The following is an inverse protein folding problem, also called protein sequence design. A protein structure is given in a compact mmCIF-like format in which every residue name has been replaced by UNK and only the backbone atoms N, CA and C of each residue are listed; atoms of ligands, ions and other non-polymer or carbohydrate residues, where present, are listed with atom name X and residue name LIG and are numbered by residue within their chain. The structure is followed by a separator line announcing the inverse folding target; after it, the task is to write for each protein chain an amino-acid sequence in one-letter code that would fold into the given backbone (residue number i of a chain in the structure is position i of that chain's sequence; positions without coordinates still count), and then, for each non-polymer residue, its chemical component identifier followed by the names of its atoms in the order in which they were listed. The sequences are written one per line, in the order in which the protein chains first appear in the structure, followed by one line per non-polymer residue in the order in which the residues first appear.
data_IF_076017241708
#
_entry.id   IF_076017241708
#
_cell.length_a   1.000
_cell.length_b   1.000
_cell.length_c   1.000
_cell.angle_alpha   90.00
_cell.angle_beta   90.00
_cell.angle_gamma   90.00
#
_symmetry.space_group_name_H-M   'P 1'
#
loop_
_entity.id
_entity.type
_entity.pdbx_description
1 polymer ?
#
# COMPACT_ATOMS: atom_id res chain seq x y z
N UNK A 1 -27.20 -26.93 7.26
CA UNK A 1 -27.21 -25.99 6.58
C UNK A 1 -27.70 -24.95 5.83
N UNK A 2 -26.69 -23.41 6.06
CA UNK A 2 -27.64 -22.35 5.71
C UNK A 2 -26.71 -22.04 4.56
N UNK A 3 -27.21 -21.62 3.29
CA UNK A 3 -26.84 -20.81 2.30
C UNK A 3 -27.42 -19.84 2.61
N UNK A 4 -26.30 -18.27 2.05
CA UNK A 4 -26.64 -16.82 2.32
C UNK A 4 -25.47 -16.49 1.25
N UNK A 5 -25.82 -15.33 0.75
CA UNK A 5 -25.95 -14.77 -0.43
C UNK A 5 -26.22 -13.41 -0.98
N UNK A 6 -25.43 -12.40 -1.42
CA UNK A 6 -25.98 -11.58 -1.89
C UNK A 6 -25.34 -10.82 -3.01
N UNK A 7 -26.09 -10.02 -4.06
CA UNK A 7 -25.43 -8.87 -4.86
C UNK A 7 -25.74 -7.80 -5.47
N UNK A 8 -24.99 -6.54 -5.44
CA UNK A 8 -25.46 -5.29 -5.55
C UNK A 8 -24.52 -4.38 -6.10
N UNK A 9 -25.04 -3.62 -6.89
CA UNK A 9 -24.28 -2.40 -7.60
C UNK A 9 -24.02 -1.01 -6.26
N UNK A 10 -23.23 -0.57 -6.21
CA UNK A 10 -22.62 0.44 -5.16
C UNK A 10 -21.92 1.55 -5.62
N UNK A 11 -22.45 2.89 -5.75
CA UNK A 11 -21.69 3.99 -6.08
C UNK A 11 -20.80 4.06 -4.55
N UNK A 12 -20.19 4.80 -5.15
CA UNK A 12 -18.81 5.51 -4.18
C UNK A 12 -18.78 7.14 -3.88
N UNK A 13 -18.06 7.36 -3.52
CA UNK A 13 -17.76 8.59 -3.69
C UNK A 13 -16.11 9.14 -3.74
N UNK A 14 -15.75 10.48 -4.25
CA UNK A 14 -14.50 10.76 -4.54
C UNK A 14 -14.11 11.02 -3.49
N UNK A 15 -12.95 11.40 -2.84
CA UNK A 15 -12.25 11.95 -1.90
C UNK A 15 -12.40 13.42 -2.43
N UNK A 16 -12.99 13.86 -1.30
CA UNK A 16 -13.61 15.50 -0.88
C UNK A 16 -12.10 16.52 -1.52
N UNK A 17 -11.32 16.47 -1.35
CA UNK A 17 -10.19 17.08 -1.16
C UNK A 17 -9.65 17.27 -2.95
N UNK A 18 -10.03 16.07 -3.77
CA UNK A 18 -9.93 15.74 -5.03
C UNK A 18 -10.63 16.85 -5.43
N UNK A 19 -11.80 16.58 -5.37
CA UNK A 19 -12.82 18.14 -5.80
C UNK A 19 -12.44 19.53 -5.55
N UNK A 20 -11.86 19.81 -4.43
CA UNK A 20 -11.82 20.47 -3.82
C UNK A 20 -10.43 21.59 -4.70
N UNK A 21 -8.92 20.38 -5.08
CA UNK A 21 -7.99 21.39 -5.75
C UNK A 21 -8.45 21.81 -6.67
N UNK A 22 -9.67 21.08 -7.69
CA UNK A 22 -10.01 21.88 -9.06
C UNK A 22 -10.41 23.17 -8.69
N UNK A 23 -11.19 23.58 -8.14
CA UNK A 23 -11.57 25.18 -7.27
C UNK A 23 -10.16 25.96 -6.94
N UNK A 24 -9.37 25.11 -5.94
CA UNK A 24 -8.24 25.86 -5.33
C UNK A 24 -6.92 26.19 -6.39
N UNK A 25 -6.79 25.19 -6.94
CA UNK A 25 -5.41 25.60 -8.06
C UNK A 25 -6.01 25.76 -9.64
N UNK A 26 -7.10 25.97 -9.22
CA UNK A 26 -7.96 26.87 -10.80
C UNK A 26 -6.93 28.49 -10.97
N UNK A 27 -6.60 28.73 -10.43
CA UNK A 27 -6.10 30.50 -10.09
C UNK A 27 -7.13 31.02 -9.95
N UNK A 28 -8.29 31.10 -10.39
CA UNK A 28 -9.72 31.58 -10.35
C UNK A 28 -10.24 32.31 -8.59
N UNK A 29 -9.96 31.16 -7.97
CA UNK A 29 -10.88 30.88 -6.66
C UNK A 29 -9.66 31.22 -5.20
N UNK A 30 -8.65 31.27 -5.60
CA UNK A 30 -7.34 31.81 -4.92
C UNK A 30 -5.94 32.15 -5.40
N UNK A 31 -5.73 33.13 -4.56
CA UNK A 31 -3.73 32.85 -4.70
C UNK A 31 -3.04 32.26 -3.37
N UNK A 32 -1.95 31.52 -3.99
CA UNK A 32 -1.27 31.12 -3.26
C UNK A 32 0.19 31.51 -3.07
N UNK A 33 0.52 31.99 -1.68
CA UNK A 33 1.78 32.29 -1.51
C UNK A 33 2.69 31.70 -0.92
N UNK A 34 3.98 31.24 -0.76
CA UNK A 34 4.42 30.99 -0.24
C UNK A 34 5.91 31.45 0.22
N UNK A 35 6.23 31.20 1.21
CA UNK A 35 7.56 32.02 1.88
C UNK A 35 8.20 30.61 2.50
N UNK A 36 8.98 29.43 2.10
CA UNK A 36 9.50 28.35 2.75
C UNK A 36 10.85 28.73 2.59
N UNK A 37 11.73 29.39 2.13
CA UNK A 37 13.57 29.17 1.76
C UNK A 37 13.57 31.02 1.99
N UNK A 38 15.19 30.52 2.61
CA UNK A 38 16.08 32.05 2.39
C UNK A 38 16.01 32.36 1.48
N UNK A 39 15.82 33.56 1.24
CA UNK A 39 15.81 34.50 -0.42
C UNK A 39 14.54 34.87 -1.04
N UNK A 40 13.54 33.85 -0.88
CA UNK A 40 12.13 34.18 -1.17
C UNK A 40 11.54 35.73 -0.73
N UNK A 41 12.38 36.72 -0.13
CA UNK A 41 11.77 37.69 0.34
C UNK A 41 11.47 37.98 1.93
N UNK A 42 11.46 38.69 2.45
CA UNK A 42 11.07 38.75 3.68
C UNK A 42 9.91 38.18 4.87
N UNK A 43 10.55 37.08 5.34
CA UNK A 43 9.55 36.42 6.03
C UNK A 43 8.76 37.08 6.69
N UNK A 44 7.18 36.67 6.46
CA UNK A 44 6.24 37.43 7.56
C UNK A 44 6.94 36.90 8.89
N UNK A 45 6.57 38.00 10.21
CA UNK A 45 6.76 37.71 11.27
C UNK A 45 5.89 36.93 11.82
N UNK A 46 6.09 36.61 13.40
CA UNK A 46 5.12 36.35 14.20
C UNK A 46 4.46 36.81 14.97
N UNK A 47 3.31 36.66 13.83
CA UNK A 47 1.72 37.96 15.01
C UNK A 47 0.67 36.85 15.67
N UNK A 48 0.22 37.42 16.37
CA UNK A 48 -0.95 37.26 17.61
C UNK A 48 -1.98 36.58 16.82
N UNK A 49 -2.49 37.38 15.76
CA UNK A 49 -3.67 37.56 15.20
C UNK A 49 -3.32 37.56 13.59
N UNK A 50 -4.32 36.72 12.99
CA UNK A 50 -4.22 36.30 11.49
C UNK A 50 -4.20 37.41 10.75
N UNK A 51 -4.82 38.36 11.48
CA UNK A 51 -4.93 39.71 10.18
C UNK A 51 -3.71 40.52 10.32
N UNK A 52 -3.05 39.98 11.33
CA UNK A 52 -1.41 41.24 11.30
C UNK A 52 -0.51 40.69 10.19
N UNK A 53 -0.58 39.05 10.07
CA UNK A 53 0.20 38.76 8.99
C UNK A 53 0.16 39.19 7.72
N UNK A 54 -0.55 39.71 7.25
CA UNK A 54 -0.97 40.24 6.21
C UNK A 54 -0.56 41.10 5.90
N UNK A 55 -0.14 42.19 6.54
CA UNK A 55 0.26 43.77 6.72
C UNK A 55 2.13 43.21 6.49
N UNK A 56 2.27 42.10 6.76
CA UNK A 56 3.98 41.67 6.33
C UNK A 56 4.02 41.23 4.92
N UNK A 57 2.80 40.72 4.11
CA UNK A 57 2.99 40.64 2.74
C UNK A 57 2.83 41.19 2.06
N UNK A 58 3.50 41.82 1.41
CA UNK A 58 3.44 42.75 0.04
C UNK A 58 2.73 41.86 -1.10
N UNK A 59 1.26 42.36 -0.57
CA UNK A 59 0.19 41.75 -2.13
C UNK A 59 0.95 42.51 -3.36
N UNK A 60 1.49 42.27 -4.27
CA UNK A 60 1.43 42.51 -5.26
C UNK A 60 0.78 41.22 -6.25
N UNK A 61 -0.41 41.87 -6.96
CA UNK A 61 -1.11 41.05 -7.98
C UNK A 61 -0.38 40.83 -8.81
N UNK A 62 0.34 39.98 -8.83
CA UNK A 62 0.67 39.05 -10.05
C UNK A 62 -0.49 37.73 -10.83
N UNK A 63 -0.94 38.47 -11.76
CA UNK A 63 -1.36 37.84 -12.50
C UNK A 63 -1.06 36.02 -12.61
N UNK A 64 -0.71 35.66 -11.34
CA UNK A 64 -0.07 34.17 -11.35
C UNK A 64 -1.00 33.78 -11.85
N UNK A 65 -0.66 32.59 -12.63
CA UNK A 65 -1.80 31.16 -13.22
C UNK A 65 -0.60 29.90 -12.22
N UNK A 66 -1.75 29.27 -11.68
CA UNK A 66 -1.49 28.39 -10.66
C UNK A 66 -0.10 27.42 -11.25
N UNK A 67 0.94 26.99 -10.66
CA UNK A 67 1.91 25.79 -11.96
C UNK A 67 1.85 24.57 -12.17
N UNK A 68 0.20 24.27 -11.44
CA UNK A 68 -0.01 22.85 -11.48
C UNK A 68 -1.56 23.20 -11.43
N UNK A 69 -2.44 23.24 -12.40
CA UNK A 69 -4.14 23.39 -12.16
C UNK A 69 -4.41 22.13 -12.09
N UNK A 70 -5.78 21.90 -11.57
CA UNK A 70 -6.26 20.87 -11.48
C UNK A 70 -7.63 21.06 -11.87
N UNK A 71 -8.21 20.00 -12.91
CA UNK A 71 -9.30 20.16 -14.29
C UNK A 71 -10.17 18.56 -13.62
N UNK A 72 -11.18 18.93 -13.95
CA UNK A 72 -12.36 17.64 -13.87
C UNK A 72 -12.83 17.51 -15.18
N UNK A 73 -12.18 16.19 -15.63
CA UNK A 73 -13.51 15.64 -17.24
C UNK A 73 -14.82 15.77 -16.98
N UNK A 74 -15.11 16.95 -17.65
CA UNK A 74 -17.00 16.60 -17.99
C UNK A 74 -17.77 15.37 -17.61
N UNK A 75 -17.25 14.08 -18.16
CA UNK A 75 -17.76 12.83 -18.39
C UNK A 75 -17.45 12.32 -17.15
N UNK A 76 -17.04 12.48 -16.02
CA UNK A 76 -16.42 12.19 -14.61
C UNK A 76 -17.78 11.29 -14.00
N UNK A 77 -17.75 9.89 -14.10
CA UNK A 77 -18.62 9.61 -13.16
C UNK A 77 -18.13 9.52 -11.81
N UNK A 78 -19.30 8.97 -10.71
CA UNK A 78 -18.72 8.71 -9.82
C UNK A 78 -18.09 7.30 -9.76
N UNK A 79 -17.24 6.61 -9.19
CA UNK A 79 -17.42 5.35 -8.76
C UNK A 79 -17.97 4.17 -8.32
N UNK A 80 -17.59 3.03 -9.31
CA UNK A 80 -18.55 2.62 -8.23
C UNK A 80 -18.29 0.75 -8.42
N UNK A 81 -18.85 -0.05 -7.67
CA UNK A 81 -18.16 -1.08 -7.86
C UNK A 81 -20.20 -2.23 -8.09
N UNK A 82 -19.61 -3.50 -8.23
CA UNK A 82 -20.56 -4.60 -8.53
C UNK A 82 -20.24 -5.40 -7.60
N UNK A 83 -20.92 -5.97 -6.39
CA UNK A 83 -20.37 -6.84 -5.48
C UNK A 83 -21.33 -7.97 -5.56
N UNK A 84 -20.84 -9.29 -5.02
CA UNK A 84 -21.33 -10.51 -4.92
C UNK A 84 -20.67 -11.06 -4.03
N UNK A 85 -21.69 -11.90 -3.14
CA UNK A 85 -21.20 -12.71 -1.84
C UNK A 85 -21.90 -14.18 -2.13
N UNK A 86 -21.40 -15.34 -1.89
CA UNK A 86 -22.35 -16.10 -1.48
C UNK A 86 -21.32 -17.23 -0.10
N UNK A 87 -22.11 -17.58 0.37
CA UNK A 87 -21.52 -17.98 1.76
C UNK A 87 -22.11 -19.55 2.13
N UNK A 88 -21.75 -20.54 2.61
CA UNK A 88 -22.74 -21.60 2.91
C UNK A 88 -21.55 -22.28 4.51
N UNK A 89 -22.66 -22.30 5.18
CA UNK A 89 -22.46 -22.85 6.48
C UNK A 89 -23.01 -23.70 7.10
N UNK A 90 -22.21 -24.99 7.52
CA UNK A 90 -22.48 -26.42 7.93
C UNK A 90 -22.07 -26.61 8.89
N UNK A 91 -23.14 -27.65 9.99
CA UNK A 91 -23.09 -27.55 11.18
C UNK A 91 -22.33 -29.34 10.86
N UNK A 92 -21.26 -29.76 11.04
CA UNK A 92 -20.57 -31.03 10.97
C UNK A 92 -20.48 -31.69 11.88
N UNK A 93 -20.61 -33.55 12.12
CA UNK A 93 -20.39 -34.19 13.18
C UNK A 93 -19.74 -33.46 14.24
N UNK A 94 -20.24 -34.22 15.36
CA UNK A 94 -18.82 -33.59 16.52
C UNK A 94 -19.28 -32.59 17.07
N UNK A 95 -19.90 -31.22 16.29
CA UNK A 95 -20.88 -29.87 16.94
C UNK A 95 -19.58 -29.47 16.04
N UNK A 96 -19.40 -28.99 14.92
CA UNK A 96 -18.27 -28.59 14.26
C UNK A 96 -18.82 -27.77 13.13
N UNK A 97 -18.42 -26.03 13.38
CA UNK A 97 -19.56 -25.36 12.53
C UNK A 97 -18.44 -25.02 11.54
N UNK A 98 -18.92 -25.45 9.86
CA UNK A 98 -18.03 -25.41 9.06
C UNK A 98 -18.73 -23.94 8.22
N UNK A 99 -17.74 -23.08 7.71
CA UNK A 99 -18.11 -22.01 6.82
C UNK A 99 -16.93 -21.95 5.78
N UNK A 100 -17.61 -21.75 4.19
CA UNK A 100 -17.13 -21.35 3.18
C UNK A 100 -17.58 -19.98 2.61
N UNK A 101 -17.18 -19.04 2.39
CA UNK A 101 -17.14 -17.80 2.11
C UNK A 101 -16.55 -16.96 0.47
N UNK A 102 -17.35 -16.62 -0.16
CA UNK A 102 -16.62 -16.13 -1.75
C UNK A 102 -16.93 -14.95 -2.10
N UNK A 103 -16.42 -14.17 -2.53
CA UNK A 103 -16.65 -12.63 -2.64
C UNK A 103 -16.38 -12.38 -3.93
N UNK A 104 -16.66 -11.58 -4.40
CA UNK A 104 -16.18 -10.92 -6.15
C UNK A 104 -16.81 -9.62 -6.23
N UNK A 105 -15.83 -8.54 -6.31
CA UNK A 105 -16.40 -7.23 -6.68
C UNK A 105 -15.77 -6.95 -8.06
N UNK A 106 -16.25 -6.29 -8.87
CA UNK A 106 -15.74 -5.40 -10.01
C UNK A 106 -16.09 -4.11 -10.37
N UNK A 107 -15.20 -3.55 -10.44
CA UNK A 107 -15.03 -2.01 -10.73
C UNK A 107 -15.50 -1.40 -11.59
N UNK A 108 -16.44 -0.30 -11.68
CA UNK A 108 -16.71 0.30 -12.81
C UNK A 108 -16.82 1.87 -12.44
N UNK A 109 -15.97 2.83 -13.31
CA UNK A 109 -15.50 4.23 -13.34
C UNK A 109 -14.53 4.22 -12.47
N UNK A 110 -13.68 3.61 -12.09
CA UNK A 110 -12.53 4.24 -11.29
C UNK A 110 -11.76 5.16 -11.27
N UNK A 111 -12.10 5.81 -10.51
CA UNK A 111 -11.51 7.68 -10.73
C UNK A 111 -9.69 7.16 -10.64
N UNK A 112 -8.98 8.32 -11.78
CA UNK A 112 -7.68 8.28 -12.10
C UNK A 112 -6.99 9.64 -12.04
N UNK A 113 -6.54 9.75 -12.00
CA UNK A 113 -5.85 10.88 -12.36
C UNK A 113 -4.28 10.81 -13.57
N UNK A 114 -4.61 12.15 -14.85
CA UNK A 114 -3.87 12.19 -15.90
C UNK A 114 -2.88 13.52 -16.19
N UNK A 115 -1.45 13.37 -16.31
CA UNK A 115 -1.34 15.10 -16.66
C UNK A 115 -1.29 15.07 -17.89
N UNK A 116 -2.54 16.52 -18.49
CA UNK A 116 -2.74 16.36 -20.09
C UNK A 116 -1.64 17.34 -19.91
N UNK A 117 -0.72 17.75 -19.14
CA UNK A 117 0.30 19.28 -19.54
C UNK A 117 1.45 18.66 -20.49
N UNK A 118 0.99 17.12 -20.33
CA UNK A 118 1.90 16.54 -21.69
C UNK A 118 1.22 16.19 -22.34
N UNK A 119 2.14 16.50 -23.59
CA UNK A 119 1.28 16.23 -25.44
C UNK A 119 0.90 14.47 -25.24
N UNK A 120 0.07 14.10 -25.80
CA UNK A 120 0.05 12.76 -26.14
C UNK A 120 1.11 12.09 -26.84
N UNK A 121 0.86 10.73 -26.68
CA UNK A 121 2.76 10.17 -26.93
C UNK A 121 2.40 10.16 -28.80
N UNK A 122 3.71 10.62 -29.43
CA UNK A 122 3.00 10.63 -31.16
C UNK A 122 3.33 9.54 -31.91
N UNK A 123 3.39 8.17 -31.12
CA UNK A 123 3.33 7.27 -31.98
C UNK A 123 5.27 7.12 -32.13
N UNK A 124 6.03 7.63 -31.95
CA UNK A 124 7.22 7.36 -32.45
C UNK A 124 8.30 7.41 -31.38
N UNK A 125 7.85 8.47 -30.87
CA UNK A 125 9.15 8.50 -29.81
C UNK A 125 9.29 7.62 -28.58
N UNK A 126 10.51 6.84 -28.30
CA UNK A 126 10.49 5.45 -27.57
C UNK A 126 12.02 6.10 -27.02
N UNK A 127 11.79 5.75 -25.68
CA UNK A 127 13.71 5.57 -24.99
C UNK A 127 13.97 3.87 -24.79
N UNK A 128 15.19 3.55 -25.22
CA UNK A 128 15.44 2.40 -24.73
C UNK A 128 16.83 2.30 -24.15
N UNK A 129 16.50 2.30 -22.89
CA UNK A 129 17.51 2.54 -21.42
C UNK A 129 18.49 1.81 -21.75
N UNK A 130 17.97 -0.14 -21.68
CA UNK A 130 18.89 -0.88 -21.91
C UNK A 130 18.87 -1.93 -23.29
N UNK A 131 19.73 -2.81 -23.78
CA UNK A 131 18.29 -3.82 -25.03
C UNK A 131 17.70 -4.67 -24.07
N UNK A 132 16.70 -4.51 -25.15
CA UNK A 132 14.56 -5.31 -24.92
C UNK A 132 13.98 -4.72 -24.11
N UNK A 133 14.90 -3.00 -23.63
CA UNK A 133 13.72 -2.77 -22.89
C UNK A 133 12.81 -1.34 -23.45
N UNK A 134 12.24 -1.18 -24.11
CA UNK A 134 11.75 -0.23 -24.90
C UNK A 134 10.46 0.33 -24.44
N UNK A 135 10.44 1.66 -24.19
CA UNK A 135 9.46 2.15 -23.77
C UNK A 135 8.93 3.98 -24.63
N UNK A 136 7.43 4.00 -24.29
CA UNK A 136 7.23 4.97 -25.16
C UNK A 136 8.12 6.47 -24.29
N UNK A 137 8.32 7.57 -24.24
CA UNK A 137 8.84 9.17 -24.35
C UNK A 137 8.20 9.60 -24.64
N UNK A 138 7.46 10.76 -23.47
CA UNK A 138 7.40 11.90 -23.33
C UNK A 138 7.89 12.85 -23.57
N UNK A 139 8.85 13.80 -24.17
CA UNK A 139 9.58 14.98 -24.15
C UNK A 139 8.89 16.13 -24.12
N UNK A 140 7.52 16.53 -24.70
CA UNK A 140 7.22 17.79 -25.27
C UNK A 140 5.29 18.07 -24.54
N UNK A 141 5.84 19.16 -23.52
CA UNK A 141 4.99 19.68 -23.23
C UNK A 141 4.20 20.23 -23.87
N UNK A 142 2.83 21.25 -23.57
CA UNK A 142 1.94 21.95 -24.19
C UNK A 142 2.74 23.47 -23.60
N UNK A 143 3.14 23.55 -22.63
CA UNK A 143 3.69 24.89 -21.92
C UNK A 143 4.83 25.18 -22.97
N UNK A 144 5.24 24.15 -23.75
CA UNK A 144 6.71 24.38 -24.24
C UNK A 144 6.58 25.65 -25.74
N UNK A 145 5.33 25.09 -26.33
CA UNK A 145 4.59 25.86 -27.67
C UNK A 145 3.81 26.40 -27.40
N UNK A 146 2.82 26.06 -26.57
CA UNK A 146 0.97 27.04 -27.02
C UNK A 146 0.75 27.11 -25.46
N UNK A 147 1.36 27.38 -24.83
CA UNK A 147 0.87 27.74 -23.42
C UNK A 147 2.19 28.56 -22.74
N UNK A 148 2.50 30.18 -23.24
CA UNK A 148 3.71 30.78 -22.85
C UNK A 148 3.93 31.01 -21.89
N UNK A 149 2.81 31.37 -20.77
CA UNK A 149 3.12 31.63 -19.43
C UNK A 149 2.87 30.04 -18.70
N UNK A 150 3.19 29.05 -18.86
CA UNK A 150 3.36 27.78 -17.69
C UNK A 150 2.84 27.56 -16.90
N UNK A 151 1.47 26.40 -17.44
CA UNK A 151 1.77 25.29 -16.68
C UNK A 151 2.23 24.26 -16.97
N UNK A 152 3.24 23.54 -15.79
CA UNK A 152 3.85 22.73 -15.97
C UNK A 152 3.32 21.14 -15.97
N UNK A 153 2.33 21.27 -15.44
CA UNK A 153 1.91 20.44 -15.02
C UNK A 153 0.28 20.65 -15.11
N UNK A 154 -0.99 19.85 -15.59
CA UNK A 154 -2.32 20.38 -15.66
C UNK A 154 -2.81 18.32 -14.98
N UNK A 155 -2.97 18.47 -14.17
CA UNK A 155 -3.74 16.98 -13.79
C UNK A 155 -5.66 17.19 -14.07
N UNK A 156 -5.84 16.06 -14.84
CA UNK A 156 -6.81 16.12 -15.00
C UNK A 156 -7.53 14.69 -14.03
N UNK A 157 -8.33 14.90 -13.32
CA UNK A 157 -9.42 13.82 -12.63
C UNK A 157 -10.50 13.11 -13.78
N UNK A 158 -10.40 12.04 -13.70
CA UNK A 158 -11.00 11.26 -14.87
C UNK A 158 -11.25 9.70 -14.51
N UNK A 159 -12.11 8.90 -15.08
CA UNK A 159 -12.18 7.27 -15.27
C UNK A 159 -11.76 6.71 -15.72
N UNK A 160 -10.82 5.62 -15.76
CA UNK A 160 -10.20 4.81 -16.16
C UNK A 160 -11.45 3.69 -16.77
N UNK A 161 -10.60 2.66 -17.07
CA UNK A 161 -11.56 1.60 -17.47
C UNK A 161 -12.29 0.42 -16.65
N UNK A 162 -13.16 -0.32 -16.79
CA UNK A 162 -14.02 -1.30 -16.08
C UNK A 162 -13.33 -2.68 -15.79
N UNK A 163 -12.15 -2.52 -15.60
CA UNK A 163 -11.61 -4.25 -15.79
C UNK A 163 -10.97 -4.51 -14.44
N UNK A 164 -10.87 -3.47 -13.45
CA UNK A 164 -10.49 -3.79 -12.05
C UNK A 164 -11.28 -4.73 -11.63
N UNK A 165 -10.80 -5.34 -10.50
CA UNK A 165 -11.31 -6.47 -9.75
C UNK A 165 -11.03 -6.80 -8.65
N UNK A 166 -11.64 -7.38 -8.00
CA UNK A 166 -11.31 -8.00 -5.92
C UNK A 166 -12.07 -9.51 -6.19
N UNK A 167 -10.89 -10.49 -5.52
CA UNK A 167 -12.03 -11.50 -5.16
C UNK A 167 -11.57 -12.07 -3.80
N UNK A 168 -12.24 -13.05 -3.33
CA UNK A 168 -11.32 -13.55 -1.62
C UNK A 168 -12.60 -14.69 -1.71
N UNK A 169 -11.84 -15.73 -0.91
CA UNK A 169 -12.14 -16.88 -1.05
C UNK A 169 -12.01 -17.29 0.80
N UNK A 170 -12.75 -17.19 1.84
CA UNK A 170 -12.55 -17.69 3.11
C UNK A 170 -13.25 -18.80 3.27
N UNK A 171 -12.32 -20.00 4.37
CA UNK A 171 -13.00 -21.16 4.78
C UNK A 171 -12.97 -21.34 6.09
N UNK A 172 -13.48 -21.48 7.19
CA UNK A 172 -13.45 -21.41 8.74
C UNK A 172 -13.97 -22.64 9.61
N UNK A 173 -13.34 -23.38 9.97
CA UNK A 173 -14.23 -24.10 10.70
C UNK A 173 -13.60 -23.47 12.42
N UNK A 174 -15.04 -23.76 13.34
CA UNK A 174 -15.37 -23.70 14.72
C UNK A 174 -15.95 -25.02 15.53
N UNK A 175 -15.03 -24.33 16.72
CA UNK A 175 -15.73 -26.00 17.54
C UNK A 175 -15.68 -25.40 18.72
N UNK A 176 -16.88 -25.56 19.51
CA UNK A 176 -17.22 -25.15 21.35
C UNK A 176 -17.12 -26.17 21.62
N UNK A 177 -16.68 -26.78 22.68
CA UNK A 177 -16.60 -28.10 23.89
C UNK A 177 -17.36 -27.72 24.81
N UNK A 178 -18.25 -28.31 25.60
CA UNK A 178 -19.08 -28.54 26.52
C UNK A 178 -17.88 -28.35 27.67
N UNK A 179 -16.50 -28.55 27.59
CA UNK A 179 -15.65 -28.32 29.04
C UNK A 179 -15.48 -26.82 28.55
N UNK A 180 -15.67 -25.56 27.73
CA UNK A 180 -15.16 -24.40 27.93
C UNK A 180 -14.09 -24.47 27.25
N UNK A 181 -13.39 -25.35 26.16
CA UNK A 181 -13.23 -25.31 25.06
C UNK A 181 -13.05 -24.67 23.88
N UNK A 182 -12.87 -23.61 23.58
CA UNK A 182 -12.99 -23.19 21.94
C UNK A 182 -12.09 -22.99 20.78
N UNK A 183 -11.88 -23.79 19.99
CA UNK A 183 -11.09 -23.28 18.57
C UNK A 183 -11.83 -23.43 17.16
N UNK A 184 -10.94 -22.04 16.77
CA UNK A 184 -11.39 -21.45 15.69
C UNK A 184 -10.15 -21.64 14.88
N UNK A 185 -10.06 -21.69 13.49
CA UNK A 185 -9.26 -21.72 12.33
C UNK A 185 -9.60 -21.26 10.69
N UNK A 186 -9.45 -20.40 10.33
CA UNK A 186 -9.69 -19.57 9.04
C UNK A 186 -8.31 -19.55 8.14
N UNK A 187 -8.58 -19.86 7.20
CA UNK A 187 -8.12 -19.31 5.73
C UNK A 187 -8.26 -18.80 4.90
N UNK A 188 -8.11 -17.64 4.04
CA UNK A 188 -8.76 -17.22 3.23
C UNK A 188 -7.49 -16.72 2.18
N UNK A 189 -7.53 -17.00 0.80
CA UNK A 189 -7.20 -16.42 -0.08
C UNK A 189 -7.85 -15.18 -0.72
N UNK A 190 -7.33 -14.38 -1.47
CA UNK A 190 -7.70 -13.19 -1.99
C UNK A 190 -6.67 -12.68 -3.19
N UNK A 191 -7.16 -11.59 -4.25
CA UNK A 191 -6.49 -11.40 -5.16
C UNK A 191 -7.17 -10.16 -5.48
N UNK A 192 -6.46 -9.36 -6.70
CA UNK A 192 -7.39 -8.21 -7.09
C UNK A 192 -6.03 -7.49 -8.17
N UNK A 193 -6.83 -6.61 -9.29
CA UNK A 193 -6.13 -5.78 -9.77
C UNK A 193 -6.71 -4.36 -10.02
N UNK A 194 -6.32 -3.34 -9.77
CA UNK A 194 -7.00 -1.82 -10.04
C UNK A 194 -5.95 -0.97 -10.97
N UNK A 195 -6.26 0.43 -10.95
CA UNK A 195 -5.69 1.29 -11.66
C UNK A 195 -4.99 1.79 -10.85
N UNK A 196 -5.57 1.96 -9.45
CA UNK A 196 -4.59 2.56 -8.80
C UNK A 196 -4.44 2.14 -7.05
N UNK A 197 -3.61 2.23 -6.17
CA UNK A 197 -3.82 2.11 -5.13
C UNK A 197 -4.89 3.07 -4.13
N UNK A 198 -5.38 4.16 -4.88
CA UNK A 198 -6.12 4.59 -4.29
C UNK A 198 -5.26 5.81 -2.85
N UNK A 199 -4.21 5.44 -3.51
CA UNK A 199 -3.13 6.54 -1.80
C UNK A 199 -2.56 7.89 -2.87
N UNK A 200 -3.40 8.95 -2.14
CA UNK A 200 -2.97 10.40 -2.46
C UNK A 200 -3.75 11.23 -1.88
N UNK A 201 -3.26 12.32 -1.14
CA UNK A 201 -4.48 13.36 -0.29
C UNK A 201 -4.85 14.46 -1.53
N UNK A 202 -3.32 14.24 -2.12
CA UNK A 202 -3.78 15.62 -3.14
C UNK A 202 -3.93 14.97 -4.76
N UNK A 203 -3.95 15.48 -5.48
CA UNK A 203 -4.65 15.13 -7.29
C UNK A 203 -3.45 14.59 -7.88
N UNK A 204 -2.13 15.14 -7.60
CA UNK A 204 -0.90 15.50 -8.30
C UNK A 204 -0.10 14.35 -7.56
N UNK A 205 -0.35 13.74 -5.81
CA UNK A 205 -0.06 12.50 -5.41
C UNK A 205 -0.45 11.94 -5.96
N UNK A 206 -1.92 11.38 -6.68
CA UNK A 206 -2.64 10.55 -6.41
C UNK A 206 -1.79 10.22 -8.53
N UNK A 207 -1.35 11.16 -8.63
CA UNK A 207 -0.39 10.85 -10.56
C UNK A 207 0.66 10.19 -10.23
N UNK A 208 1.66 10.74 -9.62
CA UNK A 208 2.54 10.64 -9.19
C UNK A 208 3.47 9.59 -8.08
N UNK A 209 2.64 9.30 -7.05
CA UNK A 209 3.02 8.50 -6.01
C UNK A 209 2.80 7.00 -6.26
N UNK A 210 1.54 6.69 -6.59
CA UNK A 210 1.41 5.04 -6.89
C UNK A 210 0.71 4.24 -7.85
N UNK A 211 1.05 5.05 -9.06
CA UNK A 211 0.93 4.76 -10.61
C UNK A 211 1.69 4.10 -11.27
N UNK A 212 2.90 3.25 -10.98
CA UNK A 212 4.30 2.16 -11.33
C UNK A 212 3.55 2.12 -12.61
N UNK A 213 4.67 2.38 -13.73
CA UNK A 213 4.29 1.91 -15.01
C UNK A 213 5.64 1.77 -15.83
N UNK A 214 5.39 0.77 -17.24
CA UNK A 214 6.19 0.97 -17.94
C UNK A 214 6.15 2.25 -19.22
N UNK A 215 5.25 2.28 -19.64
CA UNK A 215 5.19 3.81 -20.73
C UNK A 215 4.55 4.73 -20.31
N UNK A 216 4.35 5.25 -18.46
CA UNK A 216 4.18 6.28 -18.42
C UNK A 216 2.70 6.16 -17.65
N UNK A 217 2.87 7.34 -16.68
CA UNK A 217 1.34 7.12 -15.86
C UNK A 217 0.05 7.88 -16.36
N UNK A 218 0.18 8.33 -17.51
CA UNK A 218 -0.94 8.40 -18.40
C UNK A 218 -1.92 7.46 -18.95
N UNK A 219 -0.95 5.99 -19.47
CA UNK A 219 -1.18 5.04 -19.67
C UNK A 219 -1.95 4.18 -18.56
N UNK A 220 -2.91 4.38 -18.20
CA UNK A 220 -3.51 3.27 -16.92
C UNK A 220 -3.88 2.07 -16.92
N UNK A 221 -2.57 1.22 -16.57
CA UNK A 221 -2.44 0.10 -16.55
C UNK A 221 -2.93 -0.63 -15.63
N UNK A 222 -3.84 -1.87 -15.84
CA UNK A 222 -3.86 -2.52 -14.21
C UNK A 222 -2.72 -3.26 -13.66
N UNK A 223 -2.55 -3.13 -12.21
CA UNK A 223 -1.84 -3.96 -11.26
C UNK A 223 -2.54 -4.49 -10.14
N UNK A 224 -1.73 -5.39 -9.71
CA UNK A 224 -1.68 -5.74 -8.30
C UNK A 224 -2.14 -4.63 -7.12
N UNK A 225 -3.30 -4.79 -6.38
CA UNK A 225 -3.40 -3.84 -5.28
C UNK A 225 -2.54 -4.02 -3.52
N UNK A 226 -1.16 -3.29 -3.55
CA UNK A 226 -0.09 -3.15 -2.02
C UNK A 226 -1.20 -3.98 -0.85
N UNK A 227 -2.23 -3.83 -1.15
CA UNK A 227 -2.63 -3.95 -0.12
C UNK A 227 -4.05 -5.44 0.57
N UNK A 228 -3.51 -6.05 -0.64
CA UNK A 228 -4.23 -7.47 -0.72
C UNK A 228 -3.27 -8.28 -0.70
N UNK A 229 -3.55 -8.76 0.97
CA UNK A 229 -2.67 -10.02 1.39
C UNK A 229 -3.29 -11.26 0.61
N UNK A 230 -2.68 -11.78 -0.70
CA UNK A 230 -2.93 -13.28 -1.11
C UNK A 230 -3.31 -14.38 -0.26
N UNK A 231 -2.10 -14.51 0.94
CA UNK A 231 -2.70 -15.48 1.70
C UNK A 231 -2.71 -15.24 2.87
N UNK A 232 -3.65 -15.22 4.17
CA UNK A 232 -3.66 -15.21 5.29
C UNK A 232 -4.52 -16.64 6.17
N UNK A 233 -4.06 -16.92 6.99
CA UNK A 233 -4.21 -17.66 8.06
C UNK A 233 -4.43 -17.09 9.57
N UNK A 234 -5.48 -17.55 10.07
CA UNK A 234 -6.03 -16.80 11.83
C UNK A 234 -6.91 -17.89 12.27
N UNK A 235 -5.80 -18.28 13.30
CA UNK A 235 -6.52 -19.60 14.51
C UNK A 235 -6.32 -18.73 15.93
N UNK A 236 -7.08 -19.85 16.73
CA UNK A 236 -7.34 -19.36 18.02
C UNK A 236 -8.06 -20.26 18.29
N UNK A 237 -7.34 -20.74 19.92
CA UNK A 237 -7.39 -21.52 20.89
C UNK A 237 -8.08 -20.77 22.29
N UNK A 238 -9.18 -20.75 23.08
CA UNK A 238 -9.31 -20.45 24.13
C UNK A 238 -9.95 -21.16 24.96
N UNK A 239 -9.77 -21.13 26.12
CA UNK A 239 -9.97 -21.91 27.28
C UNK A 239 -10.84 -21.41 28.42
N UNK A 240 -11.76 -21.44 29.07
CA UNK A 240 -12.54 -20.54 29.95
C UNK A 240 -13.72 -21.46 30.82
N UNK A 241 -13.08 -21.78 32.36
CA UNK A 241 -13.40 -22.35 33.35
C UNK A 241 -14.15 -22.09 34.32
N UNK A 242 -14.93 -21.59 34.96
CA UNK A 242 -15.58 -21.35 36.22
C UNK A 242 -15.40 -22.29 37.27
N UNK A 243 -14.77 -22.01 38.32
CA UNK A 243 -14.88 -22.55 39.85
C UNK A 243 -15.10 -21.89 40.89
N UNK A 244 -15.35 -22.70 42.02
CA UNK A 244 -14.96 -21.47 43.37
C UNK A 244 -16.00 -21.21 43.81
N UNK A 245 -17.33 -21.36 42.86
CA UNK A 245 -18.59 -19.98 42.50
C UNK A 245 -18.08 -18.64 42.61
N UNK A 246 -17.44 -17.92 42.43
CA UNK A 246 -16.62 -17.26 42.68
C UNK A 246 -15.66 -16.38 41.49
N UNK A 247 -15.17 -17.52 40.96
CA UNK A 247 -13.98 -16.95 40.11
C UNK A 247 -14.14 -17.84 38.42
N UNK A 248 -13.74 -16.90 37.35
CA UNK A 248 -13.41 -17.72 36.25
C UNK A 248 -12.40 -17.51 36.19
N UNK A 249 -11.66 -18.11 35.23
CA UNK A 249 -9.93 -18.04 34.68
C UNK A 249 -10.88 -18.08 32.62
N UNK A 250 -9.90 -17.38 32.38
CA UNK A 250 -9.76 -17.34 30.74
C UNK A 250 -8.33 -17.36 30.58
N UNK A 251 -8.09 -18.19 29.34
CA UNK A 251 -6.85 -18.14 28.66
C UNK A 251 -6.85 -18.49 27.42
N UNK A 252 -6.21 -17.70 26.04
CA UNK A 252 -6.51 -17.68 24.83
C UNK A 252 -5.06 -17.23 24.05
N UNK A 253 -4.69 -18.41 23.09
CA UNK A 253 -3.51 -18.19 22.04
C UNK A 253 -4.24 -17.78 20.69
N UNK A 254 -4.15 -16.48 20.09
CA UNK A 254 -4.55 -16.23 18.44
C UNK A 254 -3.40 -16.17 17.86
N UNK A 255 -3.34 -16.88 16.44
CA UNK A 255 -2.58 -16.69 15.69
C UNK A 255 -2.97 -15.71 14.48
N UNK A 256 -1.89 -15.26 14.24
CA UNK A 256 -2.40 -14.82 12.74
C UNK A 256 -1.14 -14.34 11.63
N UNK A 257 -1.49 -15.19 10.75
CA UNK A 257 -0.47 -15.10 9.60
C UNK A 257 -0.87 -15.18 8.41
N UNK A 258 -0.24 -14.04 7.67
CA UNK A 258 -0.12 -13.45 6.25
C UNK A 258 0.61 -13.02 5.55
N UNK A 259 0.88 -12.91 4.10
CA UNK A 259 1.83 -12.50 3.18
C UNK A 259 1.73 -10.93 3.95
N UNK A 260 2.39 -10.08 4.54
CA UNK A 260 2.47 -9.21 4.94
C UNK A 260 4.16 -8.38 5.72
N UNK A 261 4.21 -7.10 5.22
CA UNK A 261 5.16 -6.44 5.52
C UNK A 261 4.91 -5.02 6.24
N UNK A 262 6.14 -4.27 6.46
CA UNK A 262 5.72 -3.14 7.57
C UNK A 262 7.04 -2.21 6.79
N UNK A 263 6.52 -1.15 6.44
CA UNK A 263 7.60 0.26 6.00
C UNK A 263 7.19 1.44 6.44
N UNK A 264 7.65 2.77 6.77
CA UNK A 264 6.86 4.00 6.34
C UNK A 264 5.97 4.33 7.51
N UNK A 265 5.52 3.55 8.46
CA UNK A 265 4.39 3.57 8.96
C UNK A 265 3.10 2.49 8.56
N UNK A 266 2.83 1.97 7.37
CA UNK A 266 2.14 1.51 6.72
C UNK A 266 2.51 -0.22 6.44
N UNK A 267 1.27 -0.79 6.51
CA UNK A 267 1.47 -2.35 6.64
C UNK A 267 1.07 -2.45 4.62
N UNK A 268 2.03 -3.20 4.35
CA UNK A 268 2.02 -4.04 2.77
C UNK A 268 2.23 -4.65 2.69
N UNK A 269 1.52 -5.33 1.35
CA UNK A 269 1.17 -6.81 1.05
C UNK A 269 1.83 -7.43 -0.18
N UNK A 270 2.05 -6.36 -1.26
CA UNK A 270 2.50 -6.33 -2.35
C UNK A 270 3.77 -4.88 -2.43
N UNK A 271 4.67 -5.33 -3.46
CA UNK A 271 5.50 -3.86 -4.15
C UNK A 271 5.78 -4.26 -5.36
N UNK A 272 6.31 -3.37 -5.73
CA UNK A 272 7.00 -3.12 -7.04
C UNK A 272 8.44 -2.87 -7.79
N UNK A 273 9.11 -3.48 -8.06
CA UNK A 273 10.23 -3.61 -8.63
C UNK A 273 10.20 -2.23 -9.68
N UNK A 274 11.15 -1.13 -9.46
CA UNK A 274 11.05 -0.10 -10.16
C UNK A 274 13.02 0.68 -10.42
N UNK A 275 13.11 1.23 -11.55
CA UNK A 275 13.86 2.23 -11.82
C UNK A 275 14.03 3.22 -10.48
N UNK A 276 14.90 4.29 -10.06
CA UNK A 276 14.80 5.10 -9.37
C UNK A 276 14.76 6.15 -10.46
N UNK A 277 14.52 6.19 -11.37
CA UNK A 277 14.18 7.12 -12.33
C UNK A 277 12.97 7.11 -13.05
N UNK A 278 12.33 7.93 -13.86
CA UNK A 278 10.79 9.18 -14.70
C UNK A 278 11.66 8.35 -15.55
N UNK A 279 11.98 6.80 -16.48
CA UNK A 279 12.96 7.06 -17.78
C UNK A 279 11.57 7.69 -19.26
N UNK A 280 10.18 7.69 -18.73
CA UNK A 280 10.19 7.92 -20.03
C UNK A 280 9.24 9.51 -19.78
N UNK A 281 10.02 10.08 -19.00
CA UNK A 281 9.78 11.84 -18.79
C UNK A 281 8.39 12.28 -18.92
N UNK A 282 7.43 11.87 -18.04
CA UNK A 282 6.04 12.13 -18.72
C UNK A 282 5.70 12.78 -16.40
N UNK A 283 6.90 13.01 -15.71
CA UNK A 283 7.03 13.65 -14.32
C UNK A 283 5.79 12.54 -13.46
N UNK A 284 5.80 11.45 -13.58
CA UNK A 284 5.54 10.19 -13.16
C UNK A 284 6.27 9.80 -12.01
N UNK A 285 5.63 9.03 -11.37
CA UNK A 285 7.05 7.96 -10.38
C UNK A 285 7.98 7.13 -11.30
N UNK A 286 8.77 6.50 -10.58
CA UNK A 286 9.31 5.82 -10.85
C UNK A 286 9.26 4.78 -11.64
N UNK A 287 9.60 4.16 -13.30
CA UNK A 287 9.38 3.50 -13.85
C UNK A 287 9.58 1.83 -13.53
N UNK A 288 8.76 1.16 -14.17
CA UNK A 288 8.77 -0.13 -13.78
C UNK A 288 10.00 -1.29 -14.15
N UNK A 289 10.94 -1.64 -13.47
CA UNK A 289 11.73 -2.55 -13.98
C UNK A 289 11.92 -3.35 -14.76
N UNK A 290 12.60 -3.69 -15.93
CA UNK A 290 12.81 -4.37 -16.85
C UNK A 290 13.63 -5.69 -16.65
N UNK A 291 13.67 -6.72 -16.74
CA UNK A 291 14.06 -8.01 -16.06
C UNK A 291 14.95 -8.30 -17.24
N UNK A 292 16.61 -8.35 -17.41
CA UNK A 292 17.26 -9.43 -17.96
C UNK A 292 17.30 -10.64 -18.65
N UNK A 293 17.18 -11.10 -19.64
CA UNK A 293 16.66 -12.20 -19.72
C UNK A 293 17.68 -13.50 -19.83
N UNK A 294 19.27 -12.93 -19.61
CA UNK A 294 20.05 -13.86 -19.05
C UNK A 294 21.53 -12.87 -18.20
N UNK A 295 22.00 -13.71 -17.58
CA UNK A 295 23.57 -12.55 -17.29
C UNK A 295 24.57 -12.24 -18.44
N UNK A 296 24.51 -12.96 -19.41
CA UNK A 296 25.26 -12.61 -20.30
C UNK A 296 24.51 -10.76 -21.19
N UNK A 297 23.09 -10.82 -21.21
CA UNK A 297 22.41 -9.94 -21.64
C UNK A 297 22.94 -8.56 -20.74
N UNK A 298 23.01 -9.18 -19.55
CA UNK A 298 24.01 -7.67 -18.71
C UNK A 298 25.33 -6.82 -19.24
N UNK A 299 25.44 -7.86 -20.10
CA UNK A 299 27.23 -7.19 -20.48
C UNK A 299 27.11 -6.06 -21.62
N UNK A 300 26.36 -6.00 -22.26
CA UNK A 300 25.26 -5.33 -23.20
C UNK A 300 24.91 -3.93 -22.40
N UNK A 301 24.50 -4.17 -20.92
CA UNK A 301 24.13 -2.87 -20.17
C UNK A 301 25.68 -1.77 -20.04
N UNK A 302 25.19 -0.57 -20.19
CA UNK A 302 26.42 0.15 -20.05
C UNK A 302 26.48 0.77 -18.40
N UNK A 303 26.47 -0.24 -17.66
CA UNK A 303 26.90 -0.45 -16.06
C UNK A 303 28.47 0.51 -15.96
N UNK A 304 28.53 1.76 -15.11
CA UNK A 304 29.69 2.34 -14.69
C UNK A 304 30.06 2.43 -13.51
N UNK A 305 31.48 2.34 -13.36
CA UNK A 305 31.86 2.79 -11.70
C UNK A 305 31.33 3.43 -10.77
N UNK A 306 30.71 3.14 -9.75
CA UNK A 306 29.64 4.17 -8.52
C UNK A 306 30.99 3.61 -7.42
N UNK A 307 32.10 4.65 -7.15
CA UNK A 307 33.12 4.98 -6.28
C UNK A 307 33.84 3.60 -6.28
N UNK A 308 33.97 2.67 -5.31
CA UNK A 308 34.40 1.80 -5.12
C UNK A 308 33.81 0.21 -5.40
N UNK A 309 32.59 0.50 -6.20
CA UNK A 309 31.66 -0.52 -6.36
C UNK A 309 31.51 -0.50 -8.34
N UNK A 310 32.75 -1.73 -8.62
CA UNK A 310 32.74 -1.75 -10.44
C UNK A 310 31.57 -1.95 -10.81
N UNK A 311 31.12 -1.68 -12.07
CA UNK A 311 30.82 -2.26 -13.28
C UNK A 311 30.50 -3.41 -13.52
N UNK A 312 31.96 -4.46 -12.95
CA UNK A 312 31.70 -5.62 -13.14
C UNK A 312 31.01 -6.27 -11.81
N UNK A 313 31.08 -5.89 -10.34
CA UNK A 313 30.67 -5.81 -9.28
C UNK A 313 29.29 -5.80 -9.09
N UNK A 314 28.87 -4.38 -9.93
CA UNK A 314 27.08 -4.39 -10.35
C UNK A 314 26.47 -5.52 -10.50
N UNK A 315 26.98 -5.84 -11.47
CA UNK A 315 26.06 -6.78 -12.70
C UNK A 315 25.68 -8.24 -12.47
N UNK A 316 27.05 -8.24 -11.59
CA UNK A 316 26.91 -10.12 -10.75
C UNK A 316 26.59 -10.03 -9.65
N UNK A 317 26.29 -8.89 -9.36
CA UNK A 317 25.34 -8.77 -7.56
C UNK A 317 24.00 -8.32 -8.29
N UNK A 318 23.72 -7.46 -8.83
CA UNK A 318 21.91 -7.46 -9.86
C UNK A 318 22.05 -8.87 -10.24
N UNK A 319 22.60 -9.79 -11.18
CA UNK A 319 22.15 -11.05 -11.60
C UNK A 319 22.03 -12.04 -10.24
N UNK A 320 22.54 -12.22 -9.16
CA UNK A 320 22.90 -12.88 -8.12
C UNK A 320 21.20 -11.99 -7.50
N UNK A 321 20.84 -10.80 -7.57
CA UNK A 321 19.98 -10.55 -6.66
C UNK A 321 18.36 -11.05 -7.64
N UNK A 322 18.34 -10.92 -8.67
CA UNK A 322 17.57 -11.21 -9.08
C UNK A 322 16.99 -13.06 -9.43
N UNK A 323 18.30 -13.54 -9.02
CA UNK A 323 18.42 -15.02 -9.23
C UNK A 323 17.33 -15.79 -7.85
N UNK A 324 18.06 -14.84 -6.54
CA UNK A 324 17.44 -15.17 -5.39
C UNK A 324 16.25 -14.96 -5.31
N UNK A 325 15.37 -13.45 -5.43
CA UNK A 325 14.27 -12.85 -5.46
C UNK A 325 13.17 -14.13 -6.06
N UNK A 326 12.35 -14.51 -5.41
CA UNK A 326 10.82 -15.59 -5.60
C UNK A 326 10.18 -14.71 -7.06
N UNK A 327 10.14 -13.78 -7.13
CA UNK A 327 9.23 -12.42 -8.28
C UNK A 327 10.29 -12.61 -9.46
N UNK A 328 11.33 -12.07 -9.37
CA UNK A 328 12.17 -11.31 -10.25
C UNK A 328 12.68 -12.37 -10.96
N UNK A 329 13.31 -14.15 -10.92
CA UNK A 329 13.32 -15.18 -11.43
C UNK A 329 12.67 -15.42 -12.16
N UNK A 330 11.37 -15.05 -12.07
CA UNK A 330 10.05 -15.58 -13.04
C UNK A 330 9.84 -14.56 -14.35
N UNK A 331 10.46 -13.56 -13.97
CA UNK A 331 10.33 -12.16 -15.14
C UNK A 331 11.45 -12.27 -16.25
N UNK A 332 12.17 -13.14 -16.15
CA UNK A 332 13.45 -12.77 -17.20
C UNK A 332 13.13 -12.73 -18.27
N UNK A 333 13.70 -11.67 -19.03
CA UNK A 333 13.58 -10.80 -20.51
C UNK A 333 11.81 -10.50 -20.59
N UNK A 334 11.33 -9.53 -18.96
CA UNK A 334 10.03 -9.23 -19.26
C UNK A 334 9.93 -8.09 -18.21
N UNK A 335 8.93 -7.15 -18.36
CA UNK A 335 8.97 -6.33 -17.35
C UNK A 335 8.57 -6.88 -15.87
N UNK A 336 8.46 -6.19 -14.82
CA UNK A 336 8.05 -5.98 -13.63
C UNK A 336 6.67 -5.75 -13.55
N UNK A 337 5.51 -6.03 -12.89
CA UNK A 337 4.39 -5.38 -12.97
C UNK A 337 4.71 -4.62 -11.34
N UNK A 338 3.34 -3.81 -11.64
CA UNK A 338 2.78 -3.03 -10.43
C UNK A 338 2.32 -4.01 -9.31
N UNK A 339 2.60 -4.04 -7.92
CA UNK A 339 2.14 -4.61 -7.15
C UNK A 339 2.74 -6.22 -7.11
N UNK A 340 3.98 -6.42 -8.37
CA UNK A 340 3.68 -8.11 -8.84
C UNK A 340 4.54 -8.61 -7.74
N UNK A 341 5.59 -7.91 -6.84
CA UNK A 341 5.95 -8.91 -5.80
C UNK A 341 5.21 -9.24 -4.83
N UNK A 342 5.50 -10.00 -3.60
CA UNK A 342 4.63 -10.24 -2.79
C UNK A 342 5.47 -10.15 -1.16
N UNK A 343 4.90 -9.84 -0.15
CA UNK A 343 6.00 -10.04 0.99
C UNK A 343 6.11 -11.38 1.38
N UNK A 344 6.78 -11.97 2.32
CA UNK A 344 6.97 -13.43 2.84
C UNK A 344 6.01 -13.43 4.20
N UNK A 345 5.68 -14.43 4.21
CA UNK A 345 4.72 -14.51 5.51
C UNK A 345 4.92 -13.73 6.85
N UNK A 346 4.55 -13.56 7.25
CA UNK A 346 4.63 -12.90 8.64
C UNK A 346 3.65 -13.88 9.59
N UNK A 347 4.26 -14.20 10.63
CA UNK A 347 3.64 -14.75 11.60
C UNK A 347 3.91 -14.21 13.20
N UNK A 348 2.30 -14.24 13.99
CA UNK A 348 2.18 -13.37 15.34
C UNK A 348 1.56 -14.25 16.03
N UNK A 349 1.93 -14.52 17.64
CA UNK A 349 0.89 -15.47 18.06
C UNK A 349 0.88 -14.44 19.26
N UNK A 350 -0.30 -13.68 19.78
CA UNK A 350 -0.96 -13.09 20.81
C UNK A 350 -1.76 -14.08 22.04
N UNK A 351 -0.89 -13.93 23.40
CA UNK A 351 -1.63 -14.51 24.32
C UNK A 351 -2.44 -13.11 24.73
N UNK A 352 -3.41 -14.04 25.70
CA UNK A 352 -4.32 -13.39 26.48
C UNK A 352 -4.98 -14.00 27.82
N UNK A 353 -4.60 -13.48 29.11
CA UNK A 353 -5.10 -14.31 29.86
C UNK A 353 -6.33 -13.02 30.99
N UNK A 354 -7.18 -13.94 31.56
CA UNK A 354 -8.30 -13.36 32.12
C UNK A 354 -8.58 -14.15 33.43
N UNK A 355 -8.73 -13.03 34.77
CA UNK A 355 -9.40 -13.42 35.79
C UNK A 355 -10.42 -13.10 36.12
N UNK A 356 -11.59 -13.45 36.20
CA UNK A 356 -12.70 -13.11 36.91
C UNK A 356 -13.17 -13.15 38.10
N UNK A 357 -13.20 -12.35 38.77
CA UNK A 357 -13.84 -12.34 40.36
C UNK A 357 -15.45 -12.02 40.36
N UNK A 358 -15.87 -12.80 40.73
CA UNK A 358 -17.72 -12.19 40.50
C UNK A 358 -18.44 -12.80 41.95
N UNK A 359 -19.43 -11.94 41.95
CA UNK A 359 -20.52 -11.94 43.16
C UNK A 359 -21.85 -12.38 42.07
N UNK A 360 -22.73 -12.94 42.41
CA UNK A 360 -23.77 -12.91 42.64
C UNK A 360 -24.98 -12.74 43.74
N UNK A 361 -25.81 -11.58 43.35
CA UNK A 361 -26.86 -10.87 44.40
C UNK A 361 -27.92 -12.21 44.02
N UNK A 362 -28.60 -11.94 45.40
CA UNK A 362 -29.89 -12.62 45.95
C UNK A 362 -30.81 -12.57 44.34
N UNK A 363 -30.71 -11.00 43.40
CA UNK A 363 -31.70 -11.12 42.82
C UNK A 363 -31.24 -11.33 41.49
N UNK A 364 -29.97 -12.09 41.41
CA UNK A 364 -29.49 -12.56 40.28
C UNK A 364 -28.32 -11.66 39.39
N UNK A 365 -28.21 -10.35 39.89
CA UNK A 365 -27.54 -9.56 39.43
C UNK A 365 -25.97 -10.18 39.42
N UNK A 366 -24.89 -10.50 38.77
CA UNK A 366 -23.44 -10.31 38.74
C UNK A 366 -22.41 -9.34 38.51
N UNK A 367 -21.68 -8.82 39.56
CA UNK A 367 -20.66 -7.87 39.72
C UNK A 367 -19.83 -8.44 39.09
N UNK A 368 -18.65 -8.48 38.63
CA UNK A 368 -17.61 -9.06 38.61
C UNK A 368 -16.41 -8.15 38.29
N UNK A 369 -15.20 -7.86 39.07
CA UNK A 369 -13.81 -7.63 39.19
C UNK A 369 -13.44 -8.70 37.78
N UNK A 370 -12.58 -8.04 37.10
CA UNK A 370 -11.48 -9.11 35.89
C UNK A 370 -10.56 -7.96 36.15
N UNK A 371 -9.85 -9.11 36.14
CA UNK A 371 -7.71 -8.98 36.00
C UNK A 371 -7.54 -9.41 34.67
N UNK A 372 -6.91 -8.72 33.67
CA UNK A 372 -6.56 -9.05 32.61
C UNK A 372 -5.13 -9.12 32.12
N UNK A 373 -4.09 -10.25 31.36
CA UNK A 373 -3.20 -9.42 31.00
C UNK A 373 -3.23 -10.10 29.61
N UNK A 374 -2.59 -9.09 28.45
CA UNK A 374 -2.73 -9.63 26.99
C UNK A 374 -1.31 -9.20 26.61
N UNK A 375 -0.96 -9.79 25.96
CA UNK A 375 0.84 -10.01 25.61
C UNK A 375 0.11 -10.29 23.89
N UNK A 376 0.91 -8.93 23.31
CA UNK A 376 0.70 -9.00 21.77
C UNK A 376 2.33 -9.30 21.33
N UNK A 377 2.43 -10.37 20.26
CA UNK A 377 3.48 -11.30 19.83
C UNK A 377 4.40 -11.92 20.67
N UNK A 378 3.28 -12.88 21.58
CA UNK A 378 4.40 -13.82 22.44
C UNK A 378 5.69 -14.55 22.09
N UNK A 379 5.33 -14.91 20.86
CA UNK A 379 6.72 -15.90 20.33
C UNK A 379 7.90 -14.84 20.69
N UNK A 380 7.70 -13.77 20.01
CA UNK A 380 8.94 -12.46 20.55
C UNK A 380 9.52 -12.56 21.80
N UNK A 381 8.63 -13.00 23.28
CA UNK A 381 8.75 -12.82 23.81
C UNK A 381 10.02 -13.89 24.63
N UNK A 382 9.36 -15.30 23.66
CA UNK A 382 10.25 -16.40 23.75
C UNK A 382 11.64 -16.58 22.74
N UNK A 383 11.81 -15.74 21.87
CA UNK A 383 13.02 -16.04 20.51
C UNK A 383 12.70 -14.26 20.27
N UNK A 384 13.72 -13.69 20.07
CA UNK A 384 13.67 -12.29 19.74
C UNK A 384 13.82 -12.22 18.20
N UNK A 385 13.71 -13.34 17.70
CA UNK A 385 13.82 -13.60 15.77
C UNK A 385 12.26 -13.84 15.69
N UNK A 386 11.36 -14.34 16.44
CA UNK A 386 10.08 -14.60 16.06
C UNK A 386 8.99 -13.47 15.87
N UNK A 387 7.96 -13.62 15.23
CA UNK A 387 7.28 -12.27 14.74
C UNK A 387 7.55 -11.51 14.59
N UNK A 388 8.81 -11.40 13.55
CA UNK A 388 9.77 -9.64 13.46
C UNK A 388 8.61 -9.39 11.64
N UNK A 389 8.30 -8.39 11.72
CA UNK A 389 7.70 -7.89 10.48
C UNK A 389 9.05 -7.68 9.33
N UNK A 390 9.05 -8.20 8.24
CA UNK A 390 9.57 -7.64 7.48
C UNK A 390 9.43 -6.71 6.71
N UNK A 391 10.42 -5.77 5.39
CA UNK A 391 10.30 -4.81 4.52
C UNK A 391 11.64 -4.96 3.73
N UNK A 392 10.74 -4.97 2.13
CA UNK A 392 11.61 -4.83 1.05
C UNK A 392 12.67 -3.82 1.62
N UNK A 393 13.92 -4.48 1.51
CA UNK A 393 15.38 -3.54 1.43
C UNK A 393 15.55 -2.10 0.94
N UNK A 394 15.52 -2.75 -0.81
CA UNK A 394 15.39 -1.17 -1.93
C UNK A 394 14.13 -2.04 -2.68
N UNK A 395 13.48 -1.40 -3.65
CA UNK A 395 12.59 -1.91 -4.70
C UNK A 395 12.74 -1.19 -5.84
N UNK A 396 13.96 0.12 -5.64
CA UNK A 396 13.90 0.75 -6.63
C UNK A 396 15.89 0.53 -7.27
N UNK A 397 15.45 -0.56 -7.97
CA UNK A 397 17.09 -1.42 -8.02
C UNK A 397 18.51 -0.39 -8.55
N UNK A 398 18.11 -0.21 -9.94
CA UNK A 398 18.90 0.89 -10.92
C UNK A 398 18.45 2.28 -11.58
N UNK A 399 19.65 3.06 -11.24
CA UNK A 399 19.44 4.38 -11.76
C UNK A 399 19.88 3.96 -12.90
N UNK A 400 19.24 5.11 -14.02
CA UNK A 400 19.48 5.66 -15.38
C UNK A 400 19.54 6.93 -15.53
N UNK A 401 21.12 7.31 -15.81
CA UNK A 401 21.36 8.51 -16.38
C UNK A 401 22.39 8.65 -16.91
N UNK A 402 21.64 9.54 -18.67
CA UNK A 402 22.14 9.67 -19.54
C UNK A 402 23.15 8.18 -20.34
N UNK A 403 22.43 7.68 -20.53
CA UNK A 403 22.74 5.98 -21.24
C UNK A 403 24.01 5.36 -20.07
N UNK A 404 24.29 5.75 -18.94
CA UNK A 404 24.74 4.85 -17.62
C UNK A 404 24.07 4.24 -16.54
N UNK A 405 24.24 3.26 -16.64
CA UNK A 405 23.15 2.68 -15.47
C UNK A 405 23.82 2.63 -14.16
N UNK A 406 23.56 2.28 -12.88
CA UNK A 406 24.18 2.07 -11.27
C UNK A 406 23.58 1.18 -10.33
N UNK A 407 23.80 0.03 -9.88
CA UNK A 407 22.78 -0.83 -9.27
C UNK A 407 22.94 -0.31 -7.76
N UNK A 408 21.46 0.35 -7.21
CA UNK A 408 21.45 0.70 -5.95
C UNK A 408 21.64 0.61 -4.81
N UNK A 409 22.77 1.06 -3.58
CA UNK A 409 22.53 0.40 -2.55
C UNK A 409 21.58 0.91 -1.93
N UNK A 410 21.79 0.28 -0.70
CA UNK A 410 21.39 0.86 0.50
C UNK A 410 21.53 1.19 1.74
N UNK A 411 21.90 2.49 2.46
CA UNK A 411 22.42 3.01 3.39
C UNK A 411 23.95 2.96 2.74
N UNK A 412 24.71 3.07 1.68
CA UNK A 412 25.75 2.74 1.61
C UNK A 412 26.02 1.27 1.61
N UNK A 413 25.23 0.38 1.57
CA UNK A 413 25.84 -1.05 1.47
C UNK A 413 25.27 -1.90 0.34
N UNK A 414 25.66 -2.92 -0.49
CA UNK A 414 25.58 -3.48 -1.47
C UNK A 414 23.89 -4.57 -1.08
N UNK A 415 23.04 -4.26 -1.83
CA UNK A 415 21.79 -4.82 -1.74
C UNK A 415 21.77 -6.67 -2.34
N UNK A 416 21.91 -7.24 -1.61
CA UNK A 416 22.30 -8.93 -2.23
C UNK A 416 20.75 -9.43 -1.79
N UNK A 417 19.87 -8.92 -0.60
CA UNK A 417 18.89 -9.88 -0.52
C UNK A 417 17.52 -9.09 -0.19
N UNK A 418 16.45 -9.01 -0.59
CA UNK A 418 15.56 -8.98 -0.77
C UNK A 418 14.62 -8.13 0.12
N UNK A 419 14.67 -9.25 1.62
CA UNK A 419 13.87 -8.92 2.78
C UNK A 419 15.30 -8.20 4.31
N UNK A 420 14.59 -7.65 4.70
CA UNK A 420 15.40 -7.44 5.95
C UNK A 420 13.88 -7.53 7.26
N UNK A 421 14.92 -7.29 8.36
CA UNK A 421 14.11 -7.59 9.45
C UNK A 421 13.28 -5.75 9.52
N UNK A 422 12.03 -5.05 9.86
CA UNK A 422 12.01 -4.15 10.11
C UNK A 422 11.94 -4.18 12.05
N UNK A 423 13.24 -2.91 12.23
CA UNK A 423 13.47 -3.45 13.64
C UNK A 423 12.83 -2.38 14.26
N UNK A 424 11.94 -2.49 14.81
CA UNK A 424 10.28 -1.47 15.38
C UNK A 424 9.38 -2.11 16.23
N UNK A 425 9.08 -0.88 17.32
CA UNK A 425 8.31 -1.90 18.76
C UNK A 425 7.12 -2.56 17.93
N UNK A 426 6.51 -2.43 16.80
CA UNK A 426 5.81 -3.29 16.02
C UNK A 426 6.02 -4.75 16.05
N UNK A 427 7.18 -4.95 15.94
CA UNK A 427 8.19 -5.86 15.82
C UNK A 427 8.63 -6.64 17.16
N UNK A 428 7.99 -5.95 18.15
CA UNK A 428 8.56 -6.82 19.63
C UNK A 428 6.90 -6.74 19.97
N UNK A 429 7.46 -8.08 21.26
CA UNK A 429 5.96 -7.88 21.84
C UNK A 429 5.95 -6.80 22.73
N UNK A 430 4.38 -6.60 23.01
CA UNK A 430 4.14 -5.46 24.23
C UNK A 430 3.15 -6.47 25.26
N UNK A 431 3.21 -5.94 26.74
CA UNK A 431 2.12 -6.36 27.73
C UNK A 431 1.73 -5.39 28.44
N UNK A 432 0.08 -5.93 27.89
CA UNK A 432 -0.78 -4.95 28.88
C UNK A 432 -1.26 -5.71 29.67
N UNK A 433 -1.31 -4.79 31.03
CA UNK A 433 -2.57 -5.01 31.94
C UNK A 433 -4.08 -4.16 32.34
N UNK A 434 -4.64 -5.27 32.38
CA UNK A 434 -6.05 -4.41 32.29
C UNK A 434 -6.62 -5.04 33.56
N UNK A 435 -7.24 -3.90 34.95
CA UNK A 435 -8.75 -3.99 35.67
C UNK A 435 -9.79 -3.74 35.16
N UNK A 436 -11.02 -4.24 35.28
CA UNK A 436 -12.50 -4.14 34.63
C UNK A 436 -13.15 -4.52 35.78
N UNK A 437 -14.60 -3.53 35.86
CA UNK A 437 -15.00 -3.74 36.69
C UNK A 437 -16.32 -3.81 36.11
N UNK A 438 -17.01 -4.85 36.07
CA UNK A 438 -18.11 -5.15 35.07
C UNK A 438 -19.94 -5.16 36.41
N UNK A 439 -20.64 -4.52 36.37
CA UNK A 439 -22.32 -4.90 37.18
C UNK A 439 -23.00 -4.54 36.32
N UNK A 440 -24.31 -5.35 37.01
CA UNK A 440 -25.41 -5.61 35.96
C UNK A 440 -26.78 -5.08 36.62
#
# INVERSE_FOLDING_TARGET
YILRGGTGYFVGRLPFVWLVSAVGNSGVGQTTYFYNSPGSGPQPGFHAGIGDILDDIAFTPTESVPASPTIIDKRLKMPASWKSSLALDIKLPGDVNFTAEGIYSKDYHPAVVSNVGYKPWDGESTITPVPGDERRYYGKMYSDETWPNKFQNVYMLHNAGNDAYYYSFSAQLHKRFRFGLDLAVAYTRSGGKSYSDGIGDQVSSAYYNNTYSVNGNNEHELGYGSYIAPDRVIASIAYRKEYGKHFATSVALIYDGGQMGYAGGWSYSRFSYTWTSNLVNDYGANSLLYIPASREALDDWNFVDDGDYTAAQQRDDFWSYINQDAYLKTRKGKYAERGGAVMPWHHQVDFKFMQDFYITTKRGNRNTLQFGIDIRNVANLLNNEWGLYKQARNTALLKYDKGNITYQRANGERVLETFRNYNDFLSTFSIQFSLRYKFN
#
